data_IF_357198529374
#
_entry.id   IF_357198529374
#
_cell.length_a   1.000
_cell.length_b   1.000
_cell.length_c   1.000
_cell.angle_alpha   90.00
_cell.angle_beta   90.00
_cell.angle_gamma   90.00
#
_symmetry.space_group_name_H-M   'P 1'
#
loop_
_entity.id
_entity.type
_entity.pdbx_description
1 polymer ?
#
# COMPACT_ATOMS: atom_id res chain seq x y z
N UNK A 1 2.74 2.71 -9.81
CA UNK A 1 1.34 2.47 -10.72
C UNK A 1 0.36 3.77 -10.27
N UNK A 2 -0.21 4.39 -11.42
CA UNK A 2 -0.88 5.25 -11.51
C UNK A 2 -2.09 5.21 -12.10
N UNK A 3 -2.72 6.32 -11.33
CA UNK A 3 -4.18 6.12 -11.44
C UNK A 3 -5.02 7.32 -11.11
N UNK A 4 -5.82 7.89 -11.78
CA UNK A 4 -6.45 8.77 -12.00
C UNK A 4 -7.57 9.63 -10.48
N UNK A 5 -7.42 11.13 -10.38
CA UNK A 5 -8.03 10.95 -8.82
C UNK A 5 -9.24 11.00 -9.64
N UNK A 6 -9.85 10.62 -7.99
CA UNK A 6 -11.43 9.53 -7.90
C UNK A 6 -11.95 8.50 -8.15
N UNK A 7 -10.82 7.69 -8.89
CA UNK A 7 -10.58 5.81 -9.33
C UNK A 7 -10.56 5.44 -7.38
N UNK A 8 -11.26 4.64 -7.64
CA UNK A 8 -11.02 3.28 -6.61
C UNK A 8 -9.54 2.30 -6.44
N UNK A 9 -8.99 2.66 -5.79
CA UNK A 9 -7.95 1.82 -6.02
C UNK A 9 -7.90 0.70 -4.66
N UNK A 10 -8.08 -0.45 -5.29
CA UNK A 10 -7.28 -1.44 -4.46
C UNK A 10 -6.39 -2.22 -4.45
N UNK A 11 -5.51 -2.37 -2.96
CA UNK A 11 -4.13 -3.05 -3.10
C UNK A 11 -4.18 -4.48 -2.42
N UNK A 12 -3.60 -5.44 -2.88
CA UNK A 12 -3.63 -6.62 -2.30
C UNK A 12 -1.92 -6.52 -1.81
N UNK A 13 -2.00 -7.16 -0.66
CA UNK A 13 -0.60 -7.61 0.22
C UNK A 13 -0.32 -9.05 0.39
N UNK A 14 0.51 -9.73 -0.16
CA UNK A 14 0.67 -10.60 0.54
C UNK A 14 2.02 -10.91 1.17
N UNK A 15 2.25 -11.83 2.63
CA UNK A 15 2.78 -12.38 3.32
C UNK A 15 3.19 -13.25 3.17
N UNK A 16 4.67 -12.90 1.69
CA UNK A 16 5.26 -14.60 1.39
C UNK A 16 6.76 -14.89 2.15
N UNK A 17 7.15 -13.79 2.95
CA UNK A 17 8.66 -14.41 3.66
C UNK A 17 8.18 -13.69 5.45
N UNK A 18 9.28 -14.23 6.14
CA UNK A 18 8.89 -13.78 7.89
C UNK A 18 7.73 -13.63 8.49
N UNK A 19 8.09 -13.59 9.71
CA UNK A 19 7.29 -13.81 10.71
C UNK A 19 5.85 -12.64 10.62
N UNK A 20 6.44 -11.13 10.13
CA UNK A 20 5.75 -10.32 10.60
C UNK A 20 6.10 -9.42 9.69
N UNK A 21 4.83 -8.69 9.15
CA UNK A 21 5.52 -7.92 8.07
C UNK A 21 4.49 -6.46 8.77
N UNK A 22 4.63 -5.11 8.36
CA UNK A 22 3.79 -4.29 8.80
C UNK A 22 3.79 -3.00 7.72
N UNK A 23 2.83 -2.78 6.80
CA UNK A 23 2.49 -2.20 5.81
C UNK A 23 2.04 -0.72 6.47
N UNK A 24 2.89 0.62 5.65
CA UNK A 24 2.09 1.93 5.95
C UNK A 24 1.86 2.23 5.16
N UNK A 25 0.47 2.81 4.74
CA UNK A 25 0.40 3.15 3.68
C UNK A 25 -0.43 5.44 3.89
N UNK A 26 0.51 5.67 3.38
CA UNK A 26 0.02 7.30 3.59
C UNK A 26 -1.10 7.84 3.60
N UNK A 27 -2.15 7.70 4.31
CA UNK A 27 -3.13 8.92 4.34
C UNK A 27 -4.37 7.74 4.41
N UNK A 28 -3.89 6.60 4.63
CA UNK A 28 -4.31 5.39 4.83
C UNK A 28 -4.64 4.63 6.00
N UNK A 29 -3.36 4.28 5.98
CA UNK A 29 -2.94 3.86 7.96
C UNK A 29 -1.79 2.93 7.73
N UNK A 30 -1.91 1.90 8.64
CA UNK A 30 -0.88 0.55 9.13
C UNK A 30 -1.30 -0.29 9.51
N UNK A 31 -1.06 -1.45 8.57
CA UNK A 31 -1.91 -2.55 9.14
C UNK A 31 -0.93 -3.90 9.15
N UNK A 32 -1.28 -4.97 10.12
CA UNK A 32 -0.23 -5.87 10.15
C UNK A 32 -0.38 -6.81 9.16
N UNK A 33 0.66 -7.27 8.97
CA UNK A 33 0.98 -8.92 7.70
C UNK A 33 1.32 -10.14 7.83
N UNK A 34 0.79 -10.98 8.39
CA UNK A 34 1.29 -12.33 8.61
C UNK A 34 1.59 -12.81 7.37
N UNK A 35 2.81 -13.76 7.42
CA UNK A 35 2.98 -15.09 6.37
C UNK A 35 1.58 -15.76 6.00
N UNK A 36 1.59 -15.94 5.04
CA UNK A 36 0.85 -16.71 4.18
C UNK A 36 -0.75 -15.91 4.64
N UNK A 37 -1.01 -14.46 4.92
CA UNK A 37 -2.44 -13.81 4.84
C UNK A 37 -2.47 -13.11 3.59
N UNK A 38 -3.63 -12.61 3.24
CA UNK A 38 -3.61 -11.81 2.06
C UNK A 38 -4.69 -10.15 2.49
N UNK A 39 -4.03 -9.20 2.80
CA UNK A 39 -4.88 -8.04 3.34
C UNK A 39 -4.80 -7.37 1.96
N UNK A 40 -6.01 -6.40 2.56
CA UNK A 40 -6.75 -5.97 0.63
C UNK A 40 -7.39 -4.51 1.37
N UNK A 41 -6.43 -3.74 0.99
CA UNK A 41 -7.22 -2.37 1.07
C UNK A 41 -7.74 -1.78 -0.04
N UNK A 42 -8.83 -0.99 0.11
CA UNK A 42 -9.58 -0.30 -1.19
C UNK A 42 -9.60 1.17 -0.35
N UNK A 43 -9.57 2.04 -1.31
CA UNK A 43 -10.02 3.56 -1.19
C UNK A 43 -10.20 4.38 -2.33
N UNK A 44 -10.50 5.48 -2.12
CA UNK A 44 -10.31 6.30 -3.59
C UNK A 44 -9.77 7.39 -3.46
N UNK A 45 -9.11 7.70 -4.76
CA UNK A 45 -7.67 8.50 -4.92
C UNK A 45 -8.40 9.70 -4.68
N UNK A 46 -8.57 10.85 -3.62
CA UNK A 46 -9.08 12.02 -3.82
C UNK A 46 -8.65 13.04 -3.93
N UNK A 47 -7.08 12.63 -3.51
CA UNK A 47 -6.38 14.24 -3.93
C UNK A 47 -4.98 13.82 -4.51
N UNK A 48 -5.01 14.96 -5.79
CA UNK A 48 -3.67 14.22 -6.50
C UNK A 48 -2.32 14.30 -5.89
N UNK A 49 -1.20 13.56 -6.34
CA UNK A 49 0.06 13.49 -5.64
C UNK A 49 0.38 12.08 -5.66
N UNK A 50 1.59 11.95 -4.67
CA UNK A 50 1.94 10.91 -4.38
C UNK A 50 1.12 9.84 -3.61
N UNK A 51 0.93 8.58 -3.25
CA UNK A 51 0.87 8.12 -2.09
C UNK A 51 2.09 7.12 -1.96
N UNK A 52 2.50 6.95 -1.10
CA UNK A 52 3.95 6.17 -0.91
C UNK A 52 3.46 5.08 0.31
N UNK A 53 3.52 4.02 -0.07
CA UNK A 53 3.64 2.63 0.89
C UNK A 53 4.86 2.47 1.23
N UNK A 54 5.21 1.58 2.23
CA UNK A 54 6.51 0.70 2.97
C UNK A 54 5.90 0.01 3.54
N UNK A 55 6.68 -1.28 3.31
CA UNK A 55 6.46 -3.14 3.74
C UNK A 55 7.76 -2.93 4.99
N UNK A 56 7.08 -2.67 5.81
CA UNK A 56 8.18 -2.59 6.94
C UNK A 56 8.61 -4.41 7.71
N UNK A 57 9.84 -4.51 6.64
CA UNK A 57 10.43 -6.29 6.78
C UNK A 57 11.80 -5.65 7.48
N UNK A 58 12.30 -7.06 7.92
CA UNK A 58 13.50 -7.05 8.62
C UNK A 58 14.98 -6.52 7.84
N UNK A 59 14.63 -6.65 6.47
CA UNK A 59 15.57 -6.31 5.80
C UNK A 59 15.81 -7.06 4.33
N UNK A 60 15.65 -6.58 3.36
CA UNK A 60 15.60 -5.09 2.67
C UNK A 60 13.99 -4.47 2.97
N UNK A 61 13.63 -3.23 3.06
CA UNK A 61 12.50 -2.84 3.40
C UNK A 61 12.09 -2.63 1.62
N UNK A 62 10.60 -3.13 1.31
CA UNK A 62 9.64 -3.05 0.17
C UNK A 62 8.63 -1.34 0.24
N UNK A 63 9.39 -1.02 -0.80
CA UNK A 63 8.92 0.36 -0.80
C UNK A 63 8.30 0.72 -2.03
N UNK A 64 7.02 1.35 -1.86
CA UNK A 64 5.95 1.44 -3.45
C UNK A 64 5.40 2.67 -3.51
N UNK A 65 4.81 3.11 -4.60
CA UNK A 65 4.49 4.41 -5.02
C UNK A 65 3.54 4.29 -5.78
N UNK A 66 2.20 5.33 -5.37
CA UNK A 66 0.89 5.60 -6.35
C UNK A 66 1.05 6.61 -6.56
N UNK A 67 1.19 7.04 -8.15
CA UNK A 67 0.76 8.24 -8.49
C UNK A 67 -0.69 8.63 -8.78
N UNK A 68 -1.30 9.51 -8.33
CA UNK A 68 -2.72 9.95 -8.79
C UNK A 68 -2.54 11.41 -9.71
N UNK A 69 -3.15 11.49 -10.75
CA UNK A 69 -2.94 12.23 -11.57
C UNK A 69 -4.33 12.89 -10.98
N UNK A 70 -4.09 14.36 -11.43
CA UNK A 70 -5.08 15.42 -11.06
C UNK A 70 -6.47 15.06 -11.90
N UNK A 71 -7.55 15.24 -11.99
CA UNK A 71 -8.75 14.86 -12.90
C UNK A 71 -8.69 16.14 -13.60
#
# INVERSE_FOLDING_TARGET
MTVNQGDKVTLHFIGVQGAHHVISVDGIGTFPLSRGQIHTVSFIANSPGTINYTCHLHMPNMVGQILVLPK
#
